data_IF_410328108951
#
_entry.id   IF_410328108951
#
_cell.length_a   1.000
_cell.length_b   1.000
_cell.length_c   1.000
_cell.angle_alpha   90.00
_cell.angle_beta   90.00
_cell.angle_gamma   90.00
#
_symmetry.space_group_name_H-M   'P 1'
#
loop_
_entity.id
_entity.type
_entity.pdbx_description
1 polymer ?
#
# COMPACT_ATOMS: atom_id res chain seq x y z
N UNK A 1 11.04 34.00 2.91
CA UNK A 1 12.13 32.44 3.23
C UNK A 1 11.30 31.32 4.39
N UNK A 2 10.65 31.88 4.81
CA UNK A 2 10.18 30.91 6.10
C UNK A 2 9.01 29.79 5.12
N UNK A 3 7.99 30.15 4.31
CA UNK A 3 7.20 29.29 4.12
C UNK A 3 7.47 28.11 3.21
N UNK A 4 8.35 28.33 2.45
CA UNK A 4 9.09 27.03 1.73
C UNK A 4 9.44 26.09 2.43
N UNK A 5 10.59 26.53 3.85
CA UNK A 5 11.64 25.57 4.56
C UNK A 5 9.84 24.49 5.59
N UNK A 6 8.76 25.43 5.62
CA UNK A 6 7.71 24.40 6.09
C UNK A 6 7.19 23.67 4.95
N UNK A 7 6.77 23.90 3.97
CA UNK A 7 6.68 23.48 2.86
C UNK A 7 7.63 21.92 2.30
N UNK A 8 9.18 21.99 2.67
CA UNK A 8 9.92 21.19 2.65
C UNK A 8 9.91 20.07 3.92
N UNK A 9 10.06 20.62 5.23
CA UNK A 9 10.40 20.00 6.48
C UNK A 9 8.47 19.14 6.65
N UNK A 10 7.24 19.40 5.74
CA UNK A 10 6.02 18.49 5.85
C UNK A 10 6.39 17.79 4.87
N UNK A 11 7.23 17.70 3.59
CA UNK A 11 7.33 16.95 2.92
C UNK A 11 7.87 16.03 2.97
N UNK A 12 8.80 16.14 3.74
CA UNK A 12 10.14 15.31 4.57
C UNK A 12 9.27 14.54 5.37
N UNK A 13 8.91 15.44 6.25
CA UNK A 13 7.77 14.55 7.04
C UNK A 13 6.84 13.57 6.61
N UNK A 14 6.14 13.94 5.31
CA UNK A 14 5.00 12.79 4.37
C UNK A 14 6.22 11.62 4.43
N UNK A 15 7.37 11.92 3.78
CA UNK A 15 7.78 11.28 2.89
C UNK A 15 8.52 10.11 4.05
N UNK A 16 8.81 10.43 5.53
CA UNK A 16 9.30 9.58 6.41
C UNK A 16 8.05 8.60 6.58
N UNK A 17 6.96 9.25 7.33
CA UNK A 17 5.87 8.62 7.72
C UNK A 17 5.51 7.74 6.34
N UNK A 18 5.65 8.04 5.20
CA UNK A 18 5.17 6.79 3.93
C UNK A 18 6.11 5.72 3.97
N UNK A 19 7.23 6.11 4.54
CA UNK A 19 8.38 5.18 4.51
C UNK A 19 8.50 4.65 5.60
N UNK A 20 8.11 4.79 6.74
CA UNK A 20 7.86 3.73 8.13
C UNK A 20 6.08 2.72 7.52
N UNK A 21 5.46 3.30 7.19
CA UNK A 21 4.44 3.03 6.47
C UNK A 21 4.69 1.80 5.60
N UNK A 22 5.41 2.40 4.78
CA UNK A 22 5.75 1.03 3.68
C UNK A 22 7.14 0.02 4.46
N UNK A 23 7.92 0.52 5.02
CA UNK A 23 8.70 -0.64 5.99
C UNK A 23 8.06 -1.07 7.14
N UNK A 24 6.84 -0.90 7.87
CA UNK A 24 6.23 -1.50 8.65
C UNK A 24 4.87 -2.16 8.00
N UNK A 25 4.22 -1.98 6.91
CA UNK A 25 3.88 -2.88 6.03
C UNK A 25 5.08 -3.98 5.24
N UNK A 26 5.73 -3.34 4.67
CA UNK A 26 6.64 -4.30 3.90
C UNK A 26 7.61 -5.19 5.02
N UNK A 27 7.85 -5.43 6.44
CA UNK A 27 8.00 -5.94 7.18
C UNK A 27 7.28 -7.03 7.64
N UNK A 28 6.02 -6.56 7.94
CA UNK A 28 4.69 -7.21 8.35
C UNK A 28 4.57 -8.29 7.20
N UNK A 29 4.74 -7.27 6.05
CA UNK A 29 4.30 -8.13 4.62
C UNK A 29 5.20 -9.40 4.53
N UNK A 30 6.64 -9.46 4.90
CA UNK A 30 8.06 -9.87 4.76
C UNK A 30 7.54 -10.98 6.00
N UNK A 31 7.53 -10.79 7.31
CA UNK A 31 7.22 -11.73 8.26
C UNK A 31 6.47 -12.89 8.19
N UNK A 32 5.12 -12.30 7.58
CA UNK A 32 4.55 -13.32 6.99
C UNK A 32 4.29 -14.43 5.72
N UNK A 33 5.28 -13.87 5.18
CA UNK A 33 6.22 -14.52 4.28
C UNK A 33 7.42 -15.68 4.70
N UNK A 34 7.72 -15.47 5.97
CA UNK A 34 8.84 -15.78 6.39
C UNK A 34 9.21 -17.02 7.77
N UNK A 35 8.02 -16.61 8.20
CA UNK A 35 7.58 -18.07 8.88
C UNK A 35 7.74 -19.34 8.27
N UNK A 36 8.66 -19.91 8.52
CA UNK A 36 8.41 -21.75 8.55
C UNK A 36 8.01 -21.73 9.45
N UNK A 37 6.43 -22.98 8.97
CA UNK A 37 6.05 -24.03 10.10
C UNK A 37 6.98 -25.52 9.68
N UNK A 38 6.58 -26.24 10.45
CA UNK A 38 7.61 -27.27 10.47
C UNK A 38 7.91 -28.13 9.22
N UNK A 39 9.07 -28.30 8.61
CA UNK A 39 9.68 -29.37 7.61
C UNK A 39 8.78 -30.56 7.92
N UNK A 40 7.59 -31.01 7.33
CA UNK A 40 7.48 -32.46 6.81
C UNK A 40 6.90 -32.34 5.64
N UNK A 41 7.66 -33.05 5.03
CA UNK A 41 7.37 -33.75 3.44
C UNK A 41 6.11 -33.73 2.28
N UNK A 42 5.93 -33.14 1.23
CA UNK A 42 5.75 -34.03 0.01
C UNK A 42 4.84 -33.08 -0.92
N UNK A 43 4.46 -33.26 -1.93
CA UNK A 43 3.77 -33.19 -3.06
C UNK A 43 2.68 -31.93 -3.20
N UNK A 44 3.59 -31.07 -4.08
CA UNK A 44 2.66 -30.02 -5.40
C UNK A 44 1.43 -29.27 -5.27
N UNK A 45 1.04 -28.92 -5.05
CA UNK A 45 -0.25 -27.70 -5.48
C UNK A 45 0.31 -26.02 -5.37
N UNK A 46 -0.01 -25.72 -6.82
CA UNK A 46 0.07 -24.40 -6.91
C UNK A 46 -0.97 -23.60 -6.71
N UNK A 47 -0.99 -22.97 -5.17
CA UNK A 47 -2.41 -21.76 -4.83
C UNK A 47 -2.32 -20.79 -4.10
N UNK A 48 -3.10 -19.91 -4.22
CA UNK A 48 -2.27 -18.51 -4.50
C UNK A 48 -2.15 -17.25 -3.54
N UNK A 49 -1.82 -16.11 -4.19
CA UNK A 49 -1.65 -15.14 -3.72
C UNK A 49 -2.70 -14.24 -2.90
N UNK A 50 -2.92 -13.70 -1.51
CA UNK A 50 -3.51 -13.41 -0.99
C UNK A 50 -4.45 -13.76 -0.27
N UNK A 51 -4.21 -14.20 1.10
CA UNK A 51 -5.14 -14.73 2.33
C UNK A 51 -5.56 -14.62 3.58
N UNK A 52 -4.27 -13.22 4.62
CA UNK A 52 -4.69 -13.17 5.77
C UNK A 52 -5.57 -11.87 5.94
N UNK A 53 -5.67 -10.61 5.69
CA UNK A 53 -6.33 -9.55 5.82
C UNK A 53 -7.64 -9.50 4.69
N UNK A 54 -7.59 -9.62 3.88
CA UNK A 54 -8.44 -9.57 2.54
C UNK A 54 -9.53 -11.00 2.64
N UNK A 55 -8.76 -12.00 3.83
CA UNK A 55 -9.60 -13.32 3.59
C UNK A 55 -10.74 -12.67 4.82
N UNK A 56 -10.17 -11.45 5.99
CA UNK A 56 -10.73 -11.41 7.08
C UNK A 56 -12.16 -10.11 6.70
N UNK A 57 -11.62 -9.27 5.57
CA UNK A 57 -12.66 -8.89 5.21
C UNK A 57 -13.89 -8.77 4.43
N UNK A 58 -13.59 -10.21 3.59
CA UNK A 58 -14.43 -10.93 2.70
C UNK A 58 -15.45 -11.80 3.72
N UNK A 59 -14.84 -12.47 4.82
CA UNK A 59 -15.66 -13.26 5.79
C UNK A 59 -16.21 -12.05 6.50
N UNK A 60 -15.92 -11.56 6.89
CA UNK A 60 -16.70 -9.58 8.21
C UNK A 60 -17.87 -9.47 6.80
N UNK A 61 -17.88 -9.84 5.72
CA UNK A 61 -18.62 -8.52 4.60
C UNK A 61 -19.85 -9.90 4.22
N UNK A 62 -19.72 -11.12 4.63
CA UNK A 62 -20.94 -12.14 4.29
C UNK A 62 -21.08 -12.27 3.04
N UNK A 63 -19.71 -12.14 1.64
CA UNK A 63 -20.24 -12.11 0.77
C UNK A 63 -20.92 -13.36 -0.27
N UNK A 64 -21.69 -13.05 -1.29
CA UNK A 64 -22.63 -14.38 -1.80
C UNK A 64 -21.19 -14.92 -2.53
N UNK A 65 -21.45 -16.04 -2.86
CA UNK A 65 -20.03 -16.64 -3.69
C UNK A 65 -19.90 -16.36 -5.39
N UNK A 66 -20.92 -15.58 -5.80
CA UNK A 66 -20.90 -14.93 -7.10
C UNK A 66 -20.16 -13.35 -7.03
N UNK A 67 -20.17 -12.72 -5.96
CA UNK A 67 -20.06 -11.70 -5.43
C UNK A 67 -18.15 -11.81 -5.18
N UNK A 68 -17.90 -12.88 -4.15
CA UNK A 68 -16.68 -12.75 -4.20
C UNK A 68 -15.52 -13.31 -4.97
N UNK A 69 -16.32 -14.44 -6.00
CA UNK A 69 -15.54 -14.48 -7.29
C UNK A 69 -15.18 -13.32 -7.84
N UNK A 70 -16.43 -12.44 -8.52
CA UNK A 70 -15.79 -11.22 -8.98
C UNK A 70 -15.40 -10.37 -8.64
N UNK A 71 -15.03 -10.46 -7.10
CA UNK A 71 -14.11 -9.48 -6.16
C UNK A 71 -12.62 -9.83 -6.17
N UNK A 72 -12.41 -11.74 -6.42
CA UNK A 72 -10.97 -12.00 -5.97
C UNK A 72 -10.63 -11.88 -7.53
N UNK A 73 -11.27 -11.60 -8.52
CA UNK A 73 -10.80 -11.79 -9.97
C UNK A 73 -10.51 -10.19 -10.15
N UNK A 74 -10.95 -9.06 -9.71
CA UNK A 74 -10.82 -8.16 -9.28
C UNK A 74 -9.39 -7.50 -8.67
N UNK A 75 -9.45 -8.27 -7.62
CA UNK A 75 -8.32 -7.87 -6.14
C UNK A 75 -7.08 -8.39 -7.14
N UNK A 76 -6.77 -9.59 -7.98
CA UNK A 76 -5.50 -9.77 -8.61
C UNK A 76 -5.29 -8.55 -9.36
N UNK A 77 -5.97 -8.02 -10.09
CA UNK A 77 -5.53 -7.19 -11.15
C UNK A 77 -5.09 -5.60 -10.38
N UNK A 78 -6.00 -5.26 -9.22
CA UNK A 78 -5.68 -4.17 -8.30
C UNK A 78 -4.22 -4.14 -7.75
N UNK A 79 -3.78 -5.69 -7.08
CA UNK A 79 -2.77 -5.40 -6.74
C UNK A 79 -1.49 -5.67 -7.76
N UNK A 80 -1.62 -6.49 -8.62
CA UNK A 80 -0.54 -5.77 -10.29
C UNK A 80 -0.28 -4.50 -10.12
N UNK A 81 -1.34 -3.79 -10.16
CA UNK A 81 -1.26 -2.20 -10.54
C UNK A 81 -0.34 -1.69 -9.52
N UNK A 82 -0.67 -2.36 -7.96
CA UNK A 82 -0.06 -1.23 -7.03
C UNK A 82 1.58 -1.86 -6.83
N UNK A 83 1.87 -2.95 -7.21
CA UNK A 83 2.95 -3.22 -6.76
C UNK A 83 4.07 -2.81 -8.23
N UNK A 84 3.49 -2.95 -9.28
CA UNK A 84 4.02 -1.95 -10.32
C UNK A 84 4.36 -0.74 -10.02
N UNK A 85 3.46 0.29 -9.18
CA UNK A 85 3.89 1.59 -8.85
C UNK A 85 4.44 1.59 -7.50
N UNK A 86 4.65 0.38 -6.51
CA UNK A 86 5.24 0.37 -5.44
C UNK A 86 7.23 -0.24 -6.03
N UNK A 87 7.16 -0.77 -7.03
CA UNK A 87 8.67 -1.11 -7.89
C UNK A 87 9.21 0.43 -8.02
N UNK A 88 8.22 1.29 -8.56
CA UNK A 88 8.93 2.14 -9.33
C UNK A 88 8.82 3.30 -8.66
N UNK A 89 7.91 3.37 -7.26
CA UNK A 89 8.68 4.24 -6.22
C UNK A 89 10.27 3.83 -5.65
N UNK A 90 10.37 2.70 -5.62
CA UNK A 90 11.32 2.06 -5.23
C UNK A 90 12.43 2.18 -5.80
N UNK A 91 12.56 2.44 -7.20
CA UNK A 91 14.06 2.66 -8.30
C UNK A 91 13.74 4.10 -7.98
N UNK A 92 12.97 4.42 -8.14
CA UNK A 92 13.12 6.30 -8.06
C UNK A 92 13.47 6.63 -6.66
N UNK A 93 13.28 6.39 -5.21
CA UNK A 93 14.06 6.30 -4.20
C UNK A 93 15.70 5.86 -4.10
N UNK A 94 15.85 4.89 -5.01
CA UNK A 94 17.58 4.41 -5.71
C UNK A 94 18.40 5.74 -6.17
N UNK A 95 17.50 6.24 -6.87
CA UNK A 95 17.74 7.25 -8.03
C UNK A 95 17.67 8.75 -7.20
N UNK A 96 17.56 9.12 -6.59
CA UNK A 96 17.56 10.08 -5.79
C UNK A 96 18.69 9.78 -4.55
N UNK A 97 18.94 8.94 -4.09
CA UNK A 97 20.17 8.43 -3.10
C UNK A 97 21.42 8.36 -4.12
N UNK A 98 21.22 7.98 -5.38
CA UNK A 98 22.54 8.38 -6.28
C UNK A 98 22.75 9.57 -6.26
N UNK A 99 21.54 10.70 -6.83
CA UNK A 99 21.51 11.96 -6.48
C UNK A 99 22.42 12.85 -5.59
N UNK A 100 22.35 11.81 -4.61
CA UNK A 100 22.08 12.90 -3.15
C UNK A 100 23.89 12.83 -2.90
N UNK A 101 24.11 11.08 -3.57
CA UNK A 101 25.79 10.53 -3.64
C UNK A 101 26.73 11.43 -4.21
N UNK A 102 26.31 12.04 -5.11
CA UNK A 102 27.26 13.12 -5.97
C UNK A 102 28.16 13.72 -5.27
N UNK A 103 29.36 13.75 -5.77
CA UNK A 103 30.62 14.78 -5.34
C UNK A 103 29.98 16.20 -5.47
N UNK A 104 29.32 17.10 -6.38
CA UNK A 104 28.12 17.66 -6.87
C UNK A 104 26.80 17.53 -6.66
N UNK A 105 26.24 17.51 -5.52
CA UNK A 105 24.53 17.15 -5.43
C UNK A 105 23.71 17.90 -6.78
N UNK A 106 23.18 17.78 -8.02
CA UNK A 106 22.02 18.66 -8.36
C UNK A 106 20.76 19.05 -7.69
N UNK A 107 20.76 19.89 -7.18
CA UNK A 107 19.54 20.12 -6.29
C UNK A 107 18.07 20.69 -7.59
N UNK A 108 18.43 20.35 -8.65
CA UNK A 108 17.01 20.55 -9.74
C UNK A 108 16.61 19.43 -10.28
N UNK A 109 17.77 18.44 -10.44
CA UNK A 109 17.87 16.79 -10.39
C UNK A 109 16.77 16.00 -8.83
N UNK A 110 17.40 16.65 -8.02
CA UNK A 110 16.83 16.21 -6.81
C UNK A 110 15.48 16.34 -7.09
N UNK A 111 15.12 17.99 -7.15
CA UNK A 111 13.79 18.29 -6.55
C UNK A 111 12.94 17.80 -8.11
N UNK A 112 13.59 17.32 -9.68
CA UNK A 112 12.34 16.46 -10.01
C UNK A 112 12.47 15.17 -9.60
N UNK A 113 13.50 14.43 -8.99
CA UNK A 113 13.22 13.15 -8.53
C UNK A 113 12.18 13.20 -7.43
N UNK A 114 11.99 14.47 -6.74
CA UNK A 114 10.82 14.04 -5.44
C UNK A 114 9.39 14.55 -6.25
N UNK A 115 9.15 15.01 -7.31
CA UNK A 115 7.70 15.53 -7.52
C UNK A 115 7.35 13.96 -8.30
N UNK A 116 8.34 13.49 -9.28
CA UNK A 116 8.19 11.92 -9.97
C UNK A 116 7.80 11.36 -8.92
N UNK A 117 8.79 10.92 -7.78
CA UNK A 117 8.07 9.97 -6.29
C UNK A 117 6.54 10.50 -5.95
N UNK A 118 6.74 11.42 -6.07
CA UNK A 118 5.06 12.26 -5.24
C UNK A 118 3.83 12.00 -6.31
N UNK A 119 4.38 11.83 -7.67
CA UNK A 119 3.14 12.07 -8.94
C UNK A 119 3.05 10.24 -8.82
N UNK A 120 3.59 9.35 -8.60
CA UNK A 120 3.97 8.03 -8.72
C UNK A 120 2.71 7.75 -7.35
N UNK A 121 3.27 7.80 -6.34
CA UNK A 121 2.39 8.20 -4.80
C UNK A 121 0.85 8.81 -5.14
N UNK A 122 0.47 9.70 -6.19
CA UNK A 122 -0.49 10.49 -5.65
C UNK A 122 -1.57 9.10 -6.78
N UNK A 123 -0.85 8.57 -7.76
CA UNK A 123 -1.72 8.00 -8.74
C UNK A 123 -1.79 6.26 -7.90
N UNK A 124 -1.02 5.83 -6.93
CA UNK A 124 -1.38 4.92 -6.62
C UNK A 124 -2.11 4.99 -5.13
N UNK A 125 -2.68 6.09 -4.78
CA UNK A 125 -4.11 6.86 -3.98
C UNK A 125 -5.10 6.96 -4.72
N UNK A 126 -5.12 7.16 -6.02
CA UNK A 126 -5.99 7.15 -7.17
C UNK A 126 -6.61 6.10 -7.61
N UNK A 127 -5.31 5.02 -7.15
CA UNK A 127 -6.00 3.45 -7.94
C UNK A 127 -6.60 2.88 -6.58
N UNK A 128 -6.14 3.46 -4.88
CA UNK A 128 -6.55 2.64 -4.14
C UNK A 128 -7.96 3.39 -4.12
N UNK A 129 -8.27 4.44 -4.04
CA UNK A 129 -9.95 5.04 -4.40
C UNK A 129 -10.86 4.69 -5.03
N UNK A 130 -10.34 4.39 -6.65
CA UNK A 130 -10.99 3.64 -6.98
C UNK A 130 -11.30 2.25 -7.44
N UNK A 131 -10.53 1.56 -6.50
CA UNK A 131 -10.55 -0.05 -6.50
C UNK A 131 -11.76 -0.04 -5.24
N UNK A 132 -11.66 0.68 -4.13
CA UNK A 132 -12.72 0.62 -3.28
C UNK A 132 -13.70 1.13 -3.54
N UNK A 133 -14.25 2.43 -4.41
CA UNK A 133 -15.49 2.43 -5.17
C UNK A 133 -16.33 1.44 -6.06
N UNK A 134 -15.02 0.56 -7.30
CA UNK A 134 -15.78 -0.20 -7.58
C UNK A 134 -16.04 -1.95 -6.33
N UNK A 135 -15.37 -1.92 -6.14
CA UNK A 135 -15.37 -3.36 -4.46
C UNK A 135 -16.87 -2.66 -4.20
N UNK A 136 -16.95 -1.44 -3.24
CA UNK A 136 -18.04 -0.95 -2.86
C UNK A 136 -19.37 -0.59 -4.03
N UNK A 137 -19.44 -0.59 -5.15
CA UNK A 137 -20.61 -0.79 -5.78
C UNK A 137 -21.35 -2.02 -6.28
N UNK A 138 -20.07 -2.96 -5.90
CA UNK A 138 -20.91 -4.54 -6.27
C UNK A 138 -21.49 -4.80 -5.06
N UNK A 139 -21.64 -4.20 -3.67
CA UNK A 139 -22.35 -4.58 -2.25
C UNK A 139 -23.50 -4.12 -2.19
N UNK A 140 -24.27 -5.14 -1.40
CA UNK A 140 -25.70 -4.29 -1.02
C UNK A 140 -25.78 -3.28 -0.08
N UNK A 141 -27.16 -2.68 -0.14
CA UNK A 141 -26.47 -1.63 1.33
C UNK A 141 -25.82 -1.76 2.53
N UNK A 142 -26.45 -2.95 3.07
CA UNK A 142 -25.91 -3.69 4.07
C UNK A 142 -24.91 -4.11 4.44
N UNK A 143 -23.63 -4.74 3.12
CA UNK A 143 -22.97 -4.84 3.24
C UNK A 143 -21.86 -3.28 3.02
N UNK A 144 -22.07 -2.17 1.53
CA UNK A 144 -21.92 -0.93 1.81
C UNK A 144 -21.41 -0.68 3.05
N UNK A 145 -22.15 -0.27 4.36
CA UNK A 145 -22.04 0.12 5.62
C UNK A 145 -20.94 -0.78 6.58
N UNK A 146 -20.91 -1.84 6.58
CA UNK A 146 -19.89 -2.54 6.89
C UNK A 146 -18.18 -2.31 6.33
N UNK A 147 -18.38 -2.27 5.47
CA UNK A 147 -17.56 -2.16 4.38
C UNK A 147 -16.53 -0.98 5.06
N UNK A 148 -17.58 0.09 4.90
CA UNK A 148 -16.70 1.35 5.24
C UNK A 148 -16.48 1.46 6.79
N UNK A 149 -17.10 0.70 7.54
CA UNK A 149 -17.12 0.88 9.31
C UNK A 149 -15.81 0.30 9.46
N UNK A 150 -15.82 -0.91 8.41
CA UNK A 150 -13.74 -1.70 8.77
C UNK A 150 -13.04 -0.88 8.05
N UNK A 151 -13.13 -0.27 7.32
CA UNK A 151 -11.84 0.66 6.90
C UNK A 151 -11.79 2.08 7.79
N UNK A 152 -13.18 2.68 8.41
CA UNK A 152 -12.60 3.83 9.42
C UNK A 152 -12.07 2.85 10.36
N UNK A 153 -12.40 1.97 11.28
CA UNK A 153 -11.52 1.35 12.17
C UNK A 153 -10.14 0.91 11.79
N UNK A 154 -9.58 0.23 11.27
CA UNK A 154 -8.74 -0.29 10.62
C UNK A 154 -7.30 1.42 10.19
N UNK A 155 -8.14 2.52 9.94
CA UNK A 155 -7.37 3.67 10.26
C UNK A 155 -7.24 4.05 11.18
N UNK A 156 -8.29 4.21 12.25
CA UNK A 156 -8.46 4.77 13.39
C UNK A 156 -7.24 3.93 14.44
N UNK A 157 -7.15 2.47 14.39
CA UNK A 157 -6.39 1.49 14.95
C UNK A 157 -4.85 2.06 14.35
N UNK A 158 -4.35 2.66 13.42
CA UNK A 158 -3.17 3.05 13.05
C UNK A 158 -2.68 4.14 13.52
N UNK A 159 -3.88 4.91 14.29
CA UNK A 159 -3.35 6.40 14.71
C UNK A 159 -3.29 6.38 16.02
N UNK A 160 -3.50 5.38 16.77
CA UNK A 160 -2.75 5.28 17.74
C UNK A 160 -1.57 4.81 18.29
N UNK A 161 -0.40 4.54 17.31
CA UNK A 161 0.81 4.22 17.46
C UNK A 161 1.70 5.64 17.13
N UNK A 162 1.41 6.39 18.02
CA UNK A 162 2.16 7.42 18.61
C UNK A 162 3.17 7.85 19.10
N UNK A 163 4.85 7.70 18.06
CA UNK A 163 5.61 7.47 18.80
C UNK A 163 6.16 8.38 19.74
N UNK A 164 6.75 7.67 21.47
CA UNK A 164 7.83 8.63 22.33
C UNK A 164 8.64 9.55 21.46
#
# INVERSE_FOLDING_TARGET
>A
MKNHIFKYVLLVSLLMNLSLLGSAGYTHYQQTRLQPAPMVNGVQGRAPSGSATQAHIFEALSLKPDQLKLLQDKAGIFHEALDKKQARVAQLRTSLLGLMRAEHPDGKAIEAAIADISGVQQQMQETVVSHMLEFKSMLDKDQQKKFLDLIQEAMAEKDGMQCP
#
